data_IF_268860529338
#
_entry.id   IF_268860529338
#
_cell.length_a   1.000
_cell.length_b   1.000
_cell.length_c   1.000
_cell.angle_alpha   90.00
_cell.angle_beta   90.00
_cell.angle_gamma   90.00
#
_symmetry.space_group_name_H-M   'P 1'
#
loop_
_entity.id
_entity.type
_entity.pdbx_description
1 polymer ?
#
# COMPACT_ATOMS: atom_id res chain seq x y z
N UNK A 1 -20.75 -2.93 -7.33
CA UNK A 1 -20.45 -4.12 -7.52
C UNK A 1 -19.27 -4.04 -6.16
N UNK A 2 -19.02 -4.30 -5.17
CA UNK A 2 -18.05 -4.56 -3.65
C UNK A 2 -16.57 -4.46 -4.70
N UNK A 3 -15.80 -3.29 -3.97
CA UNK A 3 -14.42 -3.17 -4.66
C UNK A 3 -14.01 -4.33 -3.97
N UNK A 4 -13.72 -5.48 -4.48
CA UNK A 4 -12.38 -6.57 -4.04
C UNK A 4 -11.06 -5.98 -3.32
N UNK A 5 -11.45 -5.33 -1.99
CA UNK A 5 -10.40 -4.69 -0.87
C UNK A 5 -10.75 -5.76 0.23
N UNK A 6 -9.21 -6.13 0.79
CA UNK A 6 -9.49 -7.09 1.56
C UNK A 6 -8.38 -6.36 2.41
N UNK A 7 -8.97 -5.90 3.45
CA UNK A 7 -7.68 -5.59 4.84
C UNK A 7 -7.29 -6.72 5.69
N UNK A 8 -6.28 -6.96 6.27
CA UNK A 8 -5.71 -8.09 7.06
C UNK A 8 -4.57 -6.56 8.16
N UNK A 9 -4.30 -7.14 9.15
CA UNK A 9 -3.42 -6.58 10.11
C UNK A 9 -2.63 -7.64 10.95
N UNK A 10 -1.62 -7.61 11.31
CA UNK A 10 -0.75 -7.89 12.11
C UNK A 10 0.22 -6.89 13.10
N UNK A 11 0.57 -7.52 14.33
CA UNK A 11 1.59 -6.93 15.33
C UNK A 11 3.01 -6.82 15.04
N UNK A 12 3.25 -8.43 13.96
CA UNK A 12 4.67 -8.54 13.38
C UNK A 12 4.82 -6.84 12.65
N UNK A 13 3.96 -6.59 11.09
CA UNK A 13 3.96 -5.80 10.42
C UNK A 13 3.72 -4.18 10.92
N UNK A 14 3.01 -4.17 12.25
CA UNK A 14 3.04 -2.95 12.75
C UNK A 14 4.07 -2.51 13.18
N UNK A 15 4.76 -3.37 13.66
CA UNK A 15 5.98 -2.95 14.27
C UNK A 15 6.90 -2.60 13.36
N UNK A 16 7.61 -3.62 12.28
CA UNK A 16 8.30 -3.01 11.10
C UNK A 16 7.65 -1.78 10.08
N UNK A 17 6.12 -1.64 9.99
CA UNK A 17 5.81 -0.49 9.77
C UNK A 17 6.51 0.47 10.04
N UNK A 18 6.83 0.81 11.70
CA UNK A 18 7.39 1.87 12.13
C UNK A 18 8.59 2.22 12.04
N UNK A 19 9.68 0.95 11.82
CA UNK A 19 11.17 1.26 11.18
C UNK A 19 10.98 1.52 9.81
N UNK A 20 10.16 0.93 9.30
CA UNK A 20 10.33 1.08 7.16
C UNK A 20 9.57 2.79 7.06
N UNK A 21 9.02 3.27 7.80
CA UNK A 21 8.74 4.79 8.08
C UNK A 21 10.10 5.50 8.68
N UNK A 22 10.36 5.63 9.20
CA UNK A 22 11.69 5.93 10.07
C UNK A 22 12.53 6.07 8.97
N UNK A 23 12.69 5.09 8.10
CA UNK A 23 14.40 5.59 6.56
C UNK A 23 13.60 5.83 5.18
N UNK A 24 11.73 5.75 5.41
CA UNK A 24 11.07 6.27 4.05
C UNK A 24 10.82 7.66 4.15
N UNK A 25 10.50 8.57 5.38
CA UNK A 25 10.31 9.71 5.87
C UNK A 25 10.94 10.76 5.14
N UNK A 26 12.17 10.67 5.46
CA UNK A 26 13.19 11.93 4.96
C UNK A 26 12.42 11.36 3.31
N UNK A 27 12.86 11.00 2.59
CA UNK A 27 12.67 10.94 0.69
C UNK A 27 11.25 11.24 0.99
N UNK A 28 10.42 10.74 1.36
CA UNK A 28 8.62 11.23 1.57
C UNK A 28 8.48 12.71 1.45
N UNK A 29 9.56 13.24 2.47
CA UNK A 29 9.21 14.36 2.68
C UNK A 29 9.86 15.16 1.91
N UNK A 30 10.96 15.30 1.51
CA UNK A 30 11.46 15.49 0.10
C UNK A 30 11.14 15.72 -1.02
N UNK A 31 10.11 14.66 -1.59
CA UNK A 31 9.67 14.90 -2.81
C UNK A 31 9.06 15.99 -3.20
N UNK A 32 9.40 16.72 -4.26
CA UNK A 32 8.43 17.90 -4.70
C UNK A 32 6.74 17.34 -4.54
N UNK A 33 5.94 18.69 -4.14
CA UNK A 33 4.75 17.95 -4.22
C UNK A 33 4.21 18.01 -5.47
N UNK A 34 3.88 17.38 -6.20
CA UNK A 34 3.60 17.82 -7.50
C UNK A 34 1.96 17.83 -7.46
N UNK A 35 1.39 18.34 -8.80
CA UNK A 35 -0.47 19.41 -8.96
C UNK A 35 -0.94 18.26 -7.88
N UNK A 36 -1.94 18.56 -7.75
CA UNK A 36 -3.00 17.56 -6.72
C UNK A 36 -3.44 16.80 -8.27
N UNK A 37 -4.19 15.62 -7.40
CA UNK A 37 -4.40 14.28 -8.00
C UNK A 37 -3.00 13.62 -8.89
N UNK A 38 -1.96 13.69 -8.04
CA UNK A 38 -0.76 13.57 -8.38
C UNK A 38 0.07 11.83 -7.60
N UNK A 39 0.90 11.21 -8.17
CA UNK A 39 1.50 9.76 -7.19
C UNK A 39 3.24 10.77 -7.39
N UNK A 40 4.01 10.59 -6.87
CA UNK A 40 5.28 10.72 -6.46
C UNK A 40 5.78 9.16 -6.06
N UNK A 41 7.03 9.05 -6.71
CA UNK A 41 7.42 7.59 -6.44
C UNK A 41 8.82 7.64 -5.90
N UNK A 42 8.90 6.88 -4.67
CA UNK A 42 10.57 6.52 -4.19
C UNK A 42 11.07 5.13 -4.33
N UNK A 43 12.17 4.85 -4.36
CA UNK A 43 12.92 3.27 -4.11
C UNK A 43 12.90 2.87 -2.78
N UNK A 44 12.63 1.57 -2.39
CA UNK A 44 12.30 1.06 -1.32
C UNK A 44 13.45 1.07 -0.92
N UNK A 45 13.62 1.05 0.52
CA UNK A 45 14.69 1.33 1.44
C UNK A 45 14.66 -0.01 2.15
N UNK A 46 16.04 -0.64 2.76
CA UNK A 46 16.01 -2.19 3.32
C UNK A 46 14.88 -2.22 4.05
N UNK A 47 14.40 -1.73 5.27
CA UNK A 47 13.41 -1.49 6.13
C UNK A 47 12.17 -1.94 5.68
N UNK A 48 11.81 -1.35 4.25
CA UNK A 48 10.50 -1.51 3.31
C UNK A 48 10.68 -2.72 2.53
N UNK A 49 11.90 -2.96 2.24
CA UNK A 49 11.91 -4.76 1.47
C UNK A 49 11.78 -5.64 2.47
N UNK A 50 12.20 -5.38 3.77
CA UNK A 50 11.85 -6.31 5.34
C UNK A 50 10.38 -6.07 5.32
N UNK A 51 10.44 -5.09 5.65
CA UNK A 51 8.01 -5.01 5.51
C UNK A 51 7.44 -5.37 4.87
N UNK A 52 7.77 -5.55 3.49
CA UNK A 52 7.32 -5.93 1.67
C UNK A 52 7.49 -7.82 2.42
N UNK A 53 8.45 -7.82 2.92
CA UNK A 53 8.41 -9.78 2.84
C UNK A 53 8.03 -10.41 4.02
N UNK A 54 7.64 -9.59 4.87
CA UNK A 54 6.93 -10.01 5.71
C UNK A 54 5.13 -10.17 5.31
N UNK A 55 5.20 -8.65 4.97
CA UNK A 55 3.44 -8.83 4.74
C UNK A 55 2.70 -9.56 3.72
N UNK A 56 3.97 -10.09 2.52
CA UNK A 56 3.96 -11.18 1.72
C UNK A 56 3.97 -12.74 2.04
N UNK A 57 4.38 -12.69 3.10
CA UNK A 57 4.56 -14.12 4.31
C UNK A 57 3.04 -14.23 4.94
N UNK A 58 2.62 -13.38 5.71
CA UNK A 58 1.29 -13.91 6.25
C UNK A 58 0.11 -13.07 5.25
N UNK A 59 0.51 -12.38 3.58
CA UNK A 59 -0.47 -12.74 2.86
C UNK A 59 -0.67 -14.12 2.60
N UNK A 60 0.57 -15.21 2.20
CA UNK A 60 0.72 -16.21 1.59
C UNK A 60 0.25 -17.18 3.01
N UNK A 61 0.13 -17.29 4.26
CA UNK A 61 -0.40 -17.84 5.01
C UNK A 61 -1.98 -17.90 5.66
N UNK A 62 -2.73 -16.59 5.16
CA UNK A 62 -4.10 -16.54 4.84
C UNK A 62 -4.90 -16.97 4.01
N UNK A 63 -4.28 -17.38 2.69
CA UNK A 63 -4.60 -17.85 1.74
C UNK A 63 -4.76 -19.51 2.06
N UNK A 64 -4.35 -20.36 3.38
CA UNK A 64 -4.89 -21.27 3.33
C UNK A 64 -6.58 -21.51 3.49
N UNK A 65 -7.22 -20.46 3.94
CA UNK A 65 -8.78 -20.18 4.06
C UNK A 65 -9.53 -19.75 3.16
N UNK A 66 -10.83 -21.07 1.92
CA UNK A 66 -10.97 -20.92 1.15
C UNK A 66 -11.68 -19.71 0.29
N UNK A 67 -11.28 -18.37 0.35
CA UNK A 67 -12.06 -17.24 -0.36
C UNK A 67 -10.68 -16.35 -1.19
N UNK A 68 -9.54 -17.09 -0.87
CA UNK A 68 -8.28 -16.39 -0.76
C UNK A 68 -7.65 -16.91 -2.13
N UNK A 69 -7.80 -16.42 -3.98
CA UNK A 69 -7.21 -16.21 -5.01
C UNK A 69 -5.22 -16.41 -4.63
N UNK A 70 -5.14 -17.37 -4.83
CA UNK A 70 -3.49 -18.67 -4.54
C UNK A 70 -2.63 -17.60 -5.22
N UNK A 71 -1.94 -16.79 -4.20
CA UNK A 71 -0.47 -16.13 -4.80
C UNK A 71 0.36 -17.07 -5.43
N UNK A 72 0.24 -18.27 -6.88
CA UNK A 72 0.53 -18.57 -7.18
C UNK A 72 1.74 -18.64 -7.87
N UNK A 73 3.17 -19.26 -7.48
CA UNK A 73 4.52 -18.99 -7.67
C UNK A 73 5.16 -18.16 -9.05
N UNK A 74 6.52 -17.98 -9.10
CA UNK A 74 6.49 -16.86 -8.63
C UNK A 74 6.47 -15.96 -9.32
N UNK A 75 5.08 -14.97 -8.78
CA UNK A 75 4.42 -13.40 -9.50
C UNK A 75 5.99 -12.27 -9.30
N UNK A 76 6.86 -12.02 -10.57
CA UNK A 76 7.46 -10.78 -10.45
C UNK A 76 6.92 -9.51 -10.07
N UNK A 77 7.48 -9.43 -8.82
CA UNK A 77 6.32 -8.55 -8.08
C UNK A 77 7.38 -7.24 -8.37
N UNK A 78 6.53 -6.32 -8.68
CA UNK A 78 7.50 -4.83 -8.59
C UNK A 78 6.65 -3.95 -7.29
N UNK A 79 7.78 -3.85 -6.87
CA UNK A 79 8.08 -3.24 -5.55
C UNK A 79 8.04 -1.42 -5.67
N UNK A 80 7.06 -0.96 -4.73
CA UNK A 80 7.62 0.52 -5.02
C UNK A 80 7.34 1.55 -4.10
N UNK A 81 7.79 2.72 -3.63
CA UNK A 81 7.11 3.54 -2.55
C UNK A 81 6.52 4.51 -3.18
N UNK A 82 4.80 4.40 -2.55
CA UNK A 82 4.01 5.71 -3.16
C UNK A 82 3.99 6.96 -2.29
N UNK A 83 3.58 8.53 -2.94
CA UNK A 83 3.32 8.95 -2.24
C UNK A 83 2.00 9.65 -2.94
N UNK A 84 0.65 9.51 -2.43
CA UNK A 84 -0.20 10.07 -3.07
C UNK A 84 -0.80 11.61 -2.23
N UNK A 85 -0.75 12.70 -3.29
CA UNK A 85 -1.44 13.98 -2.66
C UNK A 85 -2.77 14.36 -2.99
N UNK A 86 -3.46 15.19 -1.97
CA UNK A 86 -4.74 15.30 -2.05
C UNK A 86 -5.27 15.06 -4.19
N UNK A 87 -6.46 15.07 -3.72
CA UNK A 87 -7.25 14.05 -5.00
C UNK A 87 -7.70 12.82 -4.81
N UNK A 88 -7.98 12.35 -6.43
CA UNK A 88 -8.10 11.16 -7.04
C UNK A 88 -7.34 10.89 -7.75
N UNK A 89 -7.09 9.16 -7.38
CA UNK A 89 -6.05 8.65 -8.52
C UNK A 89 -6.63 7.04 -8.27
N UNK A 90 -5.76 6.23 -9.69
CA UNK A 90 -6.31 5.22 -9.74
C UNK A 90 -5.46 4.10 -8.78
N UNK A 91 -5.40 3.20 -8.12
CA UNK A 91 -4.23 1.67 -8.14
C UNK A 91 -4.88 0.29 -8.20
N UNK A 92 -4.19 -0.83 -7.92
CA UNK A 92 -5.00 -1.79 -8.51
C UNK A 92 -5.07 -2.42 -9.61
N UNK A 93 -4.58 -2.07 -11.07
CA UNK A 93 -4.52 -2.57 -12.28
C UNK A 93 -4.83 -4.28 -12.18
N UNK A 94 -3.56 -4.56 -11.59
CA UNK A 94 -3.44 -6.02 -11.12
C UNK A 94 -3.66 -6.15 -9.77
N UNK A 95 -3.46 -7.27 -9.37
CA UNK A 95 -3.15 -8.01 -7.92
C UNK A 95 -2.23 -6.82 -6.81
N UNK A 96 -3.12 -6.38 -5.86
CA UNK A 96 -1.94 -5.07 -5.76
C UNK A 96 -1.85 -5.36 -3.91
N UNK A 97 -0.64 -5.43 -3.81
CA UNK A 97 -0.91 -4.99 -2.07
C UNK A 97 -0.70 -3.21 -1.69
N UNK A 98 -1.29 -2.55 -0.76
CA UNK A 98 -0.88 -1.56 -0.36
C UNK A 98 -0.92 -1.57 1.10
N UNK A 99 0.39 -1.11 1.56
CA UNK A 99 1.16 -1.00 2.63
C UNK A 99 0.88 0.41 3.37
N UNK A 100 0.23 0.70 4.02
CA UNK A 100 0.45 2.29 4.55
C UNK A 100 1.70 2.93 5.85
N UNK A 101 2.17 2.92 5.32
CA UNK A 101 3.35 3.92 5.95
C UNK A 101 3.30 5.55 7.31
N UNK A 102 2.74 6.07 6.46
CA UNK A 102 1.53 7.26 6.94
C UNK A 102 0.41 8.14 6.56
N UNK A 103 -0.74 8.42 7.07
CA UNK A 103 -1.85 8.89 6.72
C UNK A 103 -1.68 10.06 7.55
N UNK A 104 -2.06 11.16 6.87
CA UNK A 104 -2.66 12.76 6.68
C UNK A 104 -3.32 13.21 6.64
N UNK A 105 -4.82 13.18 7.43
CA UNK A 105 -5.92 13.62 7.12
C UNK A 105 -6.54 12.25 6.71
N UNK A 106 -8.20 12.32 5.85
CA UNK A 106 -9.09 11.52 5.47
C UNK A 106 -8.51 11.31 4.25
N UNK A 107 -7.72 9.62 3.65
CA UNK A 107 -7.49 8.99 2.79
C UNK A 107 -8.91 7.53 2.62
N UNK A 108 -9.30 7.37 1.57
CA UNK A 108 -10.50 6.52 1.33
C UNK A 108 -9.88 5.95 0.14
N UNK A 109 -9.30 4.37 0.21
CA UNK A 109 -9.61 3.46 -1.01
C UNK A 109 -11.08 2.50 -1.35
N UNK A 110 -11.62 3.09 -2.46
CA UNK A 110 -13.12 2.86 -2.99
C UNK A 110 -13.74 3.48 -2.01
N UNK A 111 -14.57 3.12 -0.87
CA UNK A 111 -15.22 3.20 -0.07
C UNK A 111 -14.59 3.38 1.30
N UNK A 112 -13.62 3.13 1.69
CA UNK A 112 -12.78 2.31 2.99
C UNK A 112 -12.02 3.25 3.18
N UNK A 113 -12.05 3.57 4.65
CA UNK A 113 -10.48 4.59 4.98
C UNK A 113 -9.60 3.49 4.94
N UNK A 114 -8.45 4.32 5.20
CA UNK A 114 -7.29 3.82 5.40
C UNK A 114 -6.69 3.95 6.11
N UNK A 115 -6.18 3.11 7.12
CA UNK A 115 -5.06 3.46 8.16
C UNK A 115 -4.03 3.12 8.22
N UNK A 116 -3.06 3.03 9.09
CA UNK A 116 -1.72 2.53 9.30
C UNK A 116 -1.81 1.26 10.16
N UNK A 117 -2.72 1.03 10.88
CA UNK A 117 -3.17 -0.28 11.18
C UNK A 117 -3.01 -1.70 10.11
N UNK A 118 -3.83 -1.22 8.87
CA UNK A 118 -3.82 -2.34 8.38
C UNK A 118 -3.25 -2.25 7.00
N UNK A 119 -2.60 -3.37 6.55
CA UNK A 119 -2.54 -4.09 4.57
C UNK A 119 -3.76 -4.04 4.02
N UNK A 120 -3.92 -3.57 2.80
CA UNK A 120 -5.15 -3.64 1.83
C UNK A 120 -4.39 -4.47 0.44
N UNK A 121 -5.26 -5.64 0.43
CA UNK A 121 -4.97 -6.54 -0.75
C UNK A 121 -6.16 -5.97 -1.73
N UNK A 122 -5.85 -5.64 -3.11
CA UNK A 122 -6.57 -4.54 -4.05
C UNK A 122 -6.61 -5.93 -4.92
N UNK A 123 -7.80 -6.60 -5.59
CA UNK A 123 -8.16 -7.38 -6.32
C UNK A 123 -8.38 -7.19 -7.73
N UNK A 124 -8.64 -5.78 -8.00
CA UNK A 124 -9.20 -5.30 -9.18
C UNK A 124 -9.30 -3.57 -9.09
N UNK A 125 -9.14 -2.73 -10.15
CA UNK A 125 -8.87 -1.49 -10.41
C UNK A 125 -9.72 -0.83 -9.33
N UNK A 126 -9.27 0.56 -8.48
CA UNK A 126 -10.08 0.62 -7.07
C UNK A 126 -9.16 2.80 -7.57
N UNK A 127 -10.29 3.54 -6.64
CA UNK A 127 -9.38 4.98 -6.66
C UNK A 127 -9.24 4.89 -4.97
N UNK A 128 -8.21 5.93 -5.09
CA UNK A 128 -7.50 5.88 -4.06
C UNK A 128 -7.96 7.92 -3.73
N UNK A 129 -8.41 8.18 -3.16
CA UNK A 129 -9.33 9.47 -2.57
C UNK A 129 -8.50 9.92 -1.53
N UNK A 130 -7.81 11.21 -1.03
CA UNK A 130 -6.77 11.74 -0.75
C UNK A 130 -7.68 13.03 -0.44
N UNK A 131 -8.27 13.56 0.57
CA UNK A 131 -8.65 14.56 1.11
C UNK A 131 -8.27 16.07 1.45
N UNK A 132 -8.41 17.27 1.01
CA UNK A 132 -7.57 18.05 0.60
C UNK A 132 -6.97 18.59 2.56
N UNK A 133 -5.52 19.14 2.41
CA UNK A 133 -4.50 18.76 2.89
C UNK A 133 -3.82 17.78 3.86
N UNK A 134 -4.64 16.34 3.28
CA UNK A 134 -3.89 15.05 3.45
C UNK A 134 -2.83 14.62 2.34
N UNK A 135 -2.66 13.46 3.05
CA UNK A 135 -1.14 12.56 2.30
C UNK A 135 -1.40 11.19 2.75
N UNK A 136 -1.09 10.47 1.66
CA UNK A 136 -0.39 8.76 2.35
C UNK A 136 0.74 8.80 1.52
N UNK A 137 1.52 8.33 2.59
CA UNK A 137 2.72 7.63 1.66
C UNK A 137 2.16 6.00 1.92
N UNK A 138 2.18 5.00 0.82
CA UNK A 138 2.57 3.92 1.01
C UNK A 138 3.33 2.80 0.55
N UNK A 139 3.95 1.84 0.91
CA UNK A 139 4.62 0.82 -0.28
C UNK A 139 3.35 0.06 -0.80
N UNK A 140 3.34 0.50 -2.12
CA UNK A 140 2.78 -0.53 -3.17
C UNK A 140 4.01 -2.06 -3.40
N UNK A 141 2.92 -3.29 -3.95
CA UNK A 141 3.57 -4.64 -4.27
C UNK A 141 2.45 -4.77 -4.84
N UNK A 142 2.53 -5.23 -6.49
CA UNK A 142 1.93 -4.91 -7.62
C UNK A 142 2.59 -6.31 -8.41
N UNK A 143 1.92 -7.34 -8.86
CA UNK A 143 2.00 -8.38 -9.82
C UNK A 143 2.63 -7.39 -11.26
N UNK A 144 3.25 -7.85 -11.67
CA UNK A 144 4.05 -7.72 -13.12
C UNK A 144 3.43 -8.87 -13.89
N UNK A 145 1.80 -8.89 -14.48
CA UNK A 145 1.27 -9.64 -15.07
C UNK A 145 2.40 -10.57 -16.41
#
# INVERSE_FOLDING_TARGET
MAAGIVPFSSANVKAQAAKAWAEAKPVAESLPKPRDHSVARFFTTDECNVLIKEVLNEARQEISTVESIPLRQPLRMKTGGHVVFPGRTTTGQTFTMLIPLQVIGDVKLGEMFVDTDHCYKILTECVVEVSRGGKLVALIVSDIG
#
